data_IF_015036718744
#
_entry.id   IF_015036718744
#
_cell.length_a   1.000
_cell.length_b   1.000
_cell.length_c   1.000
_cell.angle_alpha   90.00
_cell.angle_beta   90.00
_cell.angle_gamma   90.00
#
_symmetry.space_group_name_H-M   'P 1'
#
loop_
_entity.id
_entity.type
_entity.pdbx_description
1 polymer ?
#
# COMPACT_ATOMS: atom_id res chain seq x y z
N UNK A 1 -19.10 18.67 4.48
CA UNK A 1 -18.98 18.36 2.48
C UNK A 1 -18.79 20.20 2.61
N UNK A 2 -17.53 20.07 1.97
CA UNK A 2 -16.91 21.60 1.34
C UNK A 2 -18.05 22.63 1.48
N UNK A 3 -19.13 22.09 0.44
CA UNK A 3 -20.33 23.43 0.03
C UNK A 3 -20.96 23.97 1.35
N UNK A 4 -20.96 22.98 2.29
CA UNK A 4 -21.79 23.09 3.88
C UNK A 4 -20.97 23.75 4.54
N UNK A 5 -19.76 23.39 5.08
CA UNK A 5 -19.00 24.05 5.50
C UNK A 5 -18.37 25.59 5.55
N UNK A 6 -18.12 25.41 4.23
CA UNK A 6 -17.41 26.69 3.68
C UNK A 6 -18.42 27.96 2.97
N UNK A 7 -19.55 27.24 2.53
CA UNK A 7 -20.95 27.94 1.89
C UNK A 7 -20.46 28.75 0.61
N UNK A 8 -19.22 27.59 -0.16
CA UNK A 8 -18.55 27.82 -1.27
C UNK A 8 -19.04 26.53 -2.25
N UNK A 9 -19.93 27.29 -3.39
CA UNK A 9 -20.31 26.46 -4.93
C UNK A 9 -18.60 26.42 -5.61
N UNK A 10 -17.90 24.98 -5.27
CA UNK A 10 -16.88 24.54 -6.09
C UNK A 10 -17.12 24.05 -7.49
N UNK A 11 -16.90 24.62 -9.22
CA UNK A 11 -16.76 24.09 -9.80
C UNK A 11 -15.77 22.87 -9.64
N UNK A 12 -16.11 21.54 -10.41
CA UNK A 12 -15.15 20.49 -10.49
C UNK A 12 -13.97 21.13 -11.08
N UNK A 13 -14.12 22.32 -11.97
CA UNK A 13 -12.58 22.59 -12.86
C UNK A 13 -11.77 23.25 -12.27
N UNK A 14 -12.28 24.05 -10.75
CA UNK A 14 -11.28 24.75 -9.55
C UNK A 14 -10.64 23.57 -9.13
N UNK A 15 -11.54 22.70 -8.42
CA UNK A 15 -10.73 21.45 -7.76
C UNK A 15 -9.78 21.07 -8.20
N UNK A 16 -10.19 20.41 -9.94
CA UNK A 16 -9.26 20.24 -10.07
C UNK A 16 -7.76 20.93 -10.55
N UNK A 17 -8.29 22.21 -10.57
CA UNK A 17 -7.01 23.13 -10.77
C UNK A 17 -5.91 23.23 -9.74
N UNK A 18 -6.63 23.14 -8.33
CA UNK A 18 -6.12 23.22 -6.85
C UNK A 18 -5.75 21.90 -6.92
N UNK A 19 -5.91 20.77 -7.79
CA UNK A 19 -5.33 19.53 -7.29
C UNK A 19 -4.27 18.74 -7.96
N UNK A 20 -4.10 19.69 -9.10
CA UNK A 20 -2.79 19.32 -10.28
C UNK A 20 -1.50 19.00 -9.57
N UNK A 21 -1.07 20.01 -8.90
CA UNK A 21 -0.10 20.04 -7.83
C UNK A 21 0.05 18.80 -7.16
N UNK A 22 -1.20 18.64 -6.25
CA UNK A 22 -1.23 17.78 -5.06
C UNK A 22 -0.59 15.77 -5.38
N UNK A 23 -1.57 16.17 -6.86
CA UNK A 23 -2.29 14.46 -7.31
C UNK A 23 -0.75 14.01 -7.70
N UNK A 24 0.35 14.25 -7.14
CA UNK A 24 1.64 13.46 -7.17
C UNK A 24 1.30 12.69 -5.76
N UNK A 25 1.05 13.71 -5.20
CA UNK A 25 0.98 13.22 -3.80
C UNK A 25 -0.40 12.76 -2.74
N UNK A 26 -0.82 12.01 -3.97
CA UNK A 26 -2.43 10.93 -3.65
C UNK A 26 -1.60 10.11 -3.82
N UNK A 27 -1.20 9.30 -3.00
CA UNK A 27 -0.25 8.11 -3.12
C UNK A 27 -1.37 6.90 -3.66
N UNK A 28 -1.06 6.59 -4.34
CA UNK A 28 -2.38 4.94 -4.73
C UNK A 28 -2.07 4.13 -3.51
N UNK A 29 -3.19 3.91 -2.58
CA UNK A 29 -3.65 3.16 -1.64
C UNK A 29 -3.14 2.01 -2.20
N UNK A 30 -2.18 1.09 -1.76
CA UNK A 30 -1.85 0.05 -2.07
C UNK A 30 -3.17 -0.57 -1.28
N UNK A 31 -3.83 -1.31 -2.11
CA UNK A 31 -4.63 -2.01 -2.01
C UNK A 31 -4.14 -3.82 -2.19
N UNK A 32 -3.46 -4.12 -0.52
CA UNK A 32 -2.60 -5.65 -1.04
C UNK A 32 -4.04 -6.57 -1.18
N UNK A 33 -3.80 -7.76 -1.98
CA UNK A 33 -4.75 -8.90 -2.14
C UNK A 33 -5.29 -9.37 -0.89
N UNK A 34 -6.64 -10.53 -0.95
CA UNK A 34 -7.16 -10.14 0.70
C UNK A 34 -6.10 -11.62 1.04
N UNK A 35 -5.75 -12.59 0.20
CA UNK A 35 -5.03 -13.68 0.24
C UNK A 35 -3.61 -13.00 0.74
N UNK A 36 -3.04 -12.10 0.49
CA UNK A 36 -1.93 -11.35 1.44
C UNK A 36 -2.30 -10.67 2.51
N UNK A 37 -3.35 -10.16 2.80
CA UNK A 37 -3.66 -9.42 3.79
C UNK A 37 -4.15 -10.39 5.09
N UNK A 38 -4.22 -11.33 5.02
CA UNK A 38 -5.12 -12.43 5.48
C UNK A 38 -3.78 -13.03 6.70
N UNK A 39 -3.99 -13.05 8.01
CA UNK A 39 -3.35 -13.32 9.48
C UNK A 39 -2.54 -14.40 9.62
N UNK A 40 -3.25 -15.52 8.76
CA UNK A 40 -2.68 -16.79 8.92
C UNK A 40 -1.05 -16.64 7.64
N UNK A 41 -1.97 -16.00 6.34
CA UNK A 41 -0.97 -16.06 5.69
C UNK A 41 0.27 -15.31 5.70
N UNK A 42 0.00 -14.23 6.29
CA UNK A 42 1.55 -13.17 6.85
C UNK A 42 2.07 -14.20 7.42
N UNK A 43 1.78 -14.90 8.96
CA UNK A 43 2.30 -16.04 9.55
C UNK A 43 2.91 -16.92 9.01
N UNK A 44 2.73 -17.81 8.08
CA UNK A 44 3.31 -18.56 7.32
C UNK A 44 4.32 -17.94 6.43
N UNK A 45 3.93 -16.57 5.87
CA UNK A 45 5.43 -16.25 5.12
C UNK A 45 6.31 -15.50 6.12
N UNK A 46 6.11 -15.02 6.80
CA UNK A 46 7.20 -14.82 8.04
C UNK A 46 7.64 -16.20 8.12
N UNK A 47 7.67 -17.27 9.15
CA UNK A 47 7.79 -18.42 9.13
C UNK A 47 9.31 -18.71 8.41
N UNK A 48 8.44 -19.11 7.19
CA UNK A 48 9.11 -18.79 5.63
C UNK A 48 10.43 -18.30 5.63
N UNK A 49 10.18 -16.75 5.29
CA UNK A 49 11.50 -16.09 5.64
C UNK A 49 12.05 -16.59 6.64
N UNK A 50 12.13 -16.31 7.76
CA UNK A 50 12.61 -16.49 8.95
C UNK A 50 14.11 -17.96 8.81
N UNK A 51 13.42 -18.90 7.91
CA UNK A 51 13.72 -20.02 8.07
C UNK A 51 14.65 -20.41 6.62
N UNK A 52 14.43 -19.29 5.65
CA UNK A 52 15.33 -19.56 4.55
C UNK A 52 16.34 -18.58 4.99
N UNK A 53 16.27 -17.38 5.85
CA UNK A 53 17.13 -16.68 6.78
C UNK A 53 18.81 -17.44 7.35
N UNK A 54 18.17 -18.62 8.12
CA UNK A 54 18.71 -19.29 8.85
C UNK A 54 19.43 -20.29 7.57
N UNK A 55 18.86 -20.71 6.59
CA UNK A 55 19.50 -21.47 5.38
C UNK A 55 20.43 -20.50 5.06
N UNK A 56 20.19 -20.00 4.78
CA UNK A 56 21.49 -18.88 3.87
C UNK A 56 22.54 -18.72 4.92
N UNK A 57 21.92 -18.12 6.43
CA UNK A 57 23.10 -17.73 6.75
C UNK A 57 24.03 -18.97 7.54
N UNK A 58 23.35 -20.47 7.52
CA UNK A 58 24.43 -21.54 7.40
C UNK A 58 25.12 -21.81 5.95
N UNK A 59 24.94 -21.12 5.08
CA UNK A 59 25.89 -21.26 4.09
C UNK A 59 25.06 -22.41 2.88
N UNK A 60 23.98 -22.66 2.85
CA UNK A 60 22.91 -23.26 2.45
C UNK A 60 22.80 -23.09 1.32
N UNK A 61 22.62 -23.42 -0.17
CA UNK A 61 22.06 -22.85 -1.51
C UNK A 61 21.01 -23.82 -1.32
N UNK A 62 20.54 -23.30 -2.36
CA UNK A 62 18.66 -23.93 -3.23
C UNK A 62 19.13 -24.25 -4.27
N UNK A 63 19.46 -25.93 -4.85
CA UNK A 63 19.49 -26.41 -5.81
C UNK A 63 18.55 -26.71 -6.74
N UNK A 64 18.05 -26.12 -7.86
CA UNK A 64 17.28 -26.93 -8.78
C UNK A 64 17.08 -27.63 -9.48
#
# INVERSE_FOLDING_TARGET
MVSIDFRVNLGAFTISEKLIGFTYILKQVRVEPQTCNYDVNKAKRKTFAQELRKHMSAGNFIVY
#
